data_IF_503812459916
#
_entry.id   IF_503812459916
#
_cell.length_a   1.000
_cell.length_b   1.000
_cell.length_c   1.000
_cell.angle_alpha   90.00
_cell.angle_beta   90.00
_cell.angle_gamma   90.00
#
_symmetry.space_group_name_H-M   'P 1'
#
loop_
_entity.id
_entity.type
_entity.pdbx_description
1 polymer ?
#
# COMPACT_ATOMS: atom_id res chain seq x y z
N UNK A 1 -7.74 3.02 -2.76
CA UNK A 1 -6.93 2.37 -2.91
C UNK A 1 -6.21 1.15 -2.26
N UNK A 2 -6.24 0.46 -3.14
CA UNK A 2 -5.86 -0.93 -3.14
C UNK A 2 -3.91 -1.27 -2.99
N UNK A 3 -3.72 -0.90 -1.78
CA UNK A 3 -2.31 -0.52 -1.75
C UNK A 3 -1.65 -2.27 -1.82
N UNK A 4 -0.60 -2.21 -2.36
CA UNK A 4 0.13 -3.36 -2.61
C UNK A 4 0.22 -4.03 -1.45
N UNK A 5 0.37 -5.75 -0.38
CA UNK A 5 0.64 -5.92 0.59
C UNK A 5 2.47 -6.02 0.65
N UNK A 6 3.24 -6.27 -0.28
CA UNK A 6 4.66 -5.61 -0.55
C UNK A 6 4.92 -3.97 0.13
N UNK A 7 4.04 -3.41 -0.17
CA UNK A 7 4.58 -2.03 -0.13
C UNK A 7 3.52 -1.60 1.32
N UNK A 8 2.94 -2.51 2.02
CA UNK A 8 2.54 -2.36 3.27
C UNK A 8 3.30 -3.01 4.51
N UNK A 9 3.50 -2.77 5.58
CA UNK A 9 4.01 -3.43 7.15
C UNK A 9 3.21 -3.51 7.84
N UNK A 10 2.86 -4.40 8.95
CA UNK A 10 2.54 -4.17 10.31
C UNK A 10 3.14 -2.89 11.09
N UNK A 11 2.34 -2.58 11.88
CA UNK A 11 2.97 -1.29 12.70
C UNK A 11 3.43 -2.11 14.14
N UNK A 12 4.55 -1.00 14.75
CA UNK A 12 4.87 -1.90 16.16
C UNK A 12 3.85 -0.66 17.02
N UNK A 13 4.59 -1.05 18.48
CA UNK A 13 3.66 0.43 18.98
C UNK A 13 4.41 1.19 19.18
N UNK A 14 5.74 1.32 18.84
CA UNK A 14 6.26 2.78 18.35
C UNK A 14 5.67 3.53 17.31
N UNK A 15 4.87 3.12 16.31
CA UNK A 15 4.54 3.55 15.15
C UNK A 15 3.40 4.45 15.28
N UNK A 16 2.78 4.76 16.39
CA UNK A 16 1.36 5.58 16.68
C UNK A 16 1.13 7.00 15.62
N UNK A 17 2.16 7.76 15.80
CA UNK A 17 2.62 8.25 15.12
C UNK A 17 2.21 8.20 13.61
N UNK A 18 3.23 7.66 13.26
CA UNK A 18 2.70 7.05 11.73
C UNK A 18 1.23 6.36 11.13
N UNK A 19 0.67 5.54 11.73
CA UNK A 19 -1.11 5.05 11.72
C UNK A 19 -2.09 6.44 12.27
N UNK A 20 -1.22 7.64 12.93
CA UNK A 20 -2.39 8.06 13.01
C UNK A 20 -2.43 9.21 11.56
N UNK A 21 -1.26 9.37 10.93
CA UNK A 21 -0.82 10.12 10.14
C UNK A 21 -1.45 9.35 8.55
N UNK A 22 -1.14 7.68 8.81
CA UNK A 22 -2.08 7.46 7.85
C UNK A 22 -2.78 7.24 7.89
N UNK A 23 -3.81 7.21 9.48
CA UNK A 23 -5.18 7.08 9.06
C UNK A 23 -6.02 8.55 8.64
N UNK A 24 -5.45 9.64 8.80
CA UNK A 24 -5.85 10.92 8.43
C UNK A 24 -5.95 11.22 6.60
N UNK A 25 -4.76 10.17 6.41
CA UNK A 25 -4.69 9.83 4.63
C UNK A 25 -5.67 8.58 4.04
N UNK A 26 -6.52 8.13 4.76
CA UNK A 26 -6.91 7.13 4.17
C UNK A 26 -6.14 5.72 3.61
N UNK A 27 -4.66 5.93 4.42
CA UNK A 27 -3.81 4.90 3.62
C UNK A 27 -3.95 3.64 5.00
N UNK A 28 -4.40 4.04 6.22
CA UNK A 28 -4.15 3.51 7.48
C UNK A 28 -5.24 1.53 6.89
N UNK A 29 -4.58 0.53 6.76
CA UNK A 29 -5.52 -1.01 6.70
C UNK A 29 -5.43 -1.29 8.19
N UNK A 30 -6.56 -1.73 8.16
CA UNK A 30 -6.95 -2.76 9.09
C UNK A 30 -7.95 -4.12 8.94
N UNK A 31 -7.22 -5.28 9.68
CA UNK A 31 -7.92 -6.04 9.71
C UNK A 31 -8.40 -6.78 11.10
N UNK A 32 -9.53 -6.36 11.40
CA UNK A 32 -10.34 -6.28 12.11
C UNK A 32 -10.62 -8.37 12.74
N UNK A 33 -10.09 -7.97 14.06
CA UNK A 33 -11.02 -9.37 14.93
C UNK A 33 -12.34 -9.58 15.10
N UNK A 34 -12.54 -10.42 15.29
CA UNK A 34 -14.18 -10.91 15.93
C UNK A 34 -14.66 -9.64 16.52
N UNK A 35 -15.95 -9.33 15.91
CA UNK A 35 -16.51 -7.87 16.30
C UNK A 35 -17.00 -8.24 17.79
N UNK A 36 -17.76 -9.04 18.23
CA UNK A 36 -18.16 -8.94 19.32
C UNK A 36 -17.23 -9.19 20.50
N UNK A 37 -15.84 -10.09 20.50
CA UNK A 37 -14.51 -9.69 21.15
C UNK A 37 -14.37 -8.68 21.33
N UNK A 38 -13.95 -7.98 20.31
CA UNK A 38 -13.16 -6.22 20.01
C UNK A 38 -14.16 -5.62 21.20
N UNK A 39 -15.63 -5.27 20.79
CA UNK A 39 -16.49 -4.77 21.55
C UNK A 39 -16.48 -5.18 23.18
N UNK A 40 -16.38 -6.74 23.59
CA UNK A 40 -16.51 -6.78 24.90
C UNK A 40 -14.59 -6.49 25.77
N UNK A 41 -13.46 -6.61 24.82
CA UNK A 41 -12.40 -6.15 24.91
C UNK A 41 -12.39 -4.62 25.36
N UNK A 42 -12.94 -3.99 24.23
CA UNK A 42 -13.03 -2.27 24.40
C UNK A 42 -13.95 -2.53 25.45
N UNK A 43 -15.19 -2.34 25.94
CA UNK A 43 -15.47 -2.24 27.00
C UNK A 43 -14.87 -2.72 28.51
N UNK A 44 -14.03 -4.02 28.60
CA UNK A 44 -13.17 -4.05 29.63
C UNK A 44 -12.23 -3.37 29.76
N UNK A 45 -11.76 -2.16 29.30
CA UNK A 45 -10.70 -1.36 29.25
C UNK A 45 -11.29 0.26 29.27
N UNK A 46 -12.80 0.30 29.33
CA UNK A 46 -13.58 1.73 30.09
C UNK A 46 -13.65 2.44 28.43
N UNK A 47 -13.21 1.63 27.36
CA UNK A 47 -13.15 2.06 25.68
C UNK A 47 -15.14 2.52 25.16
N UNK A 48 -15.33 3.85 24.49
CA UNK A 48 -16.47 3.99 23.79
C UNK A 48 -17.20 2.22 22.91
N UNK A 49 -17.88 2.20 23.06
CA UNK A 49 -18.55 1.22 22.13
C UNK A 49 -20.41 1.01 21.73
N UNK A 50 -20.11 2.18 21.16
CA UNK A 50 -21.32 2.47 20.32
C UNK A 50 -22.09 1.84 19.37
N UNK A 51 -23.45 1.61 19.34
CA UNK A 51 -23.99 0.71 18.48
C UNK A 51 -23.75 0.88 17.22
N UNK A 52 -23.64 1.71 16.92
CA UNK A 52 -23.04 2.80 15.45
C UNK A 52 -21.79 3.24 15.36
N UNK A 53 -21.34 2.76 14.33
CA UNK A 53 -19.60 3.68 14.00
C UNK A 53 -18.76 3.37 15.45
N UNK A 54 -18.75 1.73 15.81
CA UNK A 54 -17.69 1.62 16.80
C UNK A 54 -16.13 0.89 16.22
N UNK A 55 -15.94 0.91 15.36
CA UNK A 55 -14.60 0.99 14.72
C UNK A 55 -14.57 1.80 14.35
N UNK A 56 -14.58 3.19 13.73
CA UNK A 56 -14.22 4.43 13.88
C UNK A 56 -14.33 5.24 15.44
N UNK A 57 -14.89 4.96 16.33
CA UNK A 57 -15.32 5.35 17.64
C UNK A 57 -13.80 4.67 18.16
N UNK A 58 -13.52 3.29 17.97
CA UNK A 58 -12.55 2.39 18.45
C UNK A 58 -11.10 2.93 17.33
N UNK A 59 -10.93 3.08 16.88
CA UNK A 59 -9.90 3.94 16.12
C UNK A 59 -9.47 5.45 16.66
N UNK A 60 -10.35 5.89 16.65
CA UNK A 60 -10.29 7.62 17.24
C UNK A 60 -9.30 7.21 18.68
N UNK A 61 -10.08 6.35 19.14
CA UNK A 61 -9.80 6.36 20.99
C UNK A 61 -7.80 5.63 21.44
N UNK A 62 -8.19 4.43 20.04
CA UNK A 62 -6.64 4.01 19.89
C UNK A 62 -5.65 4.82 19.85
N UNK A 63 -5.77 5.95 18.68
CA UNK A 63 -4.92 6.95 18.33
C UNK A 63 -4.99 7.92 18.76
N UNK A 64 -5.38 7.97 20.24
CA UNK A 64 -5.72 9.00 20.91
C UNK A 64 -4.37 9.43 21.83
N UNK A 65 -3.77 8.08 22.69
CA UNK A 65 -2.64 8.51 23.16
C UNK A 65 -1.44 7.51 22.82
N UNK A 66 -0.04 7.10 23.13
CA UNK A 66 0.62 6.47 22.90
C UNK A 66 0.29 4.88 23.64
N UNK A 67 -0.27 5.21 24.87
CA UNK A 67 -0.64 4.16 26.07
C UNK A 67 -1.75 3.68 25.26
N UNK A 68 -2.46 4.33 24.91
CA UNK A 68 -3.92 3.33 23.80
C UNK A 68 -3.83 2.18 22.80
N UNK A 69 -2.71 3.01 21.72
CA UNK A 69 -2.32 2.07 20.87
C UNK A 69 -1.62 1.20 20.72
N UNK A 70 -0.73 1.48 22.07
CA UNK A 70 0.20 0.23 22.77
C UNK A 70 -0.54 -1.05 23.02
N UNK A 71 -1.61 -0.43 24.08
CA UNK A 71 -2.66 -1.53 24.70
C UNK A 71 -3.69 -2.04 23.81
N UNK A 72 -3.97 -1.73 22.37
CA UNK A 72 -4.60 -2.05 21.41
C UNK A 72 -3.70 -3.30 20.17
N UNK A 73 -2.43 -2.38 19.79
CA UNK A 73 -1.49 -3.52 19.02
C UNK A 73 -1.59 -4.59 19.73
N UNK A 74 -0.83 -4.81 21.56
CA UNK A 74 -0.64 -6.16 21.83
C UNK A 74 -1.83 -7.13 22.11
N UNK A 75 -3.04 -6.24 23.10
CA UNK A 75 -4.30 -6.88 23.06
C UNK A 75 -5.01 -7.19 22.33
N UNK A 76 -5.70 -6.17 21.31
CA UNK A 76 -7.04 -6.38 21.26
C UNK A 76 -6.82 -7.53 19.87
N UNK A 77 -5.91 -8.08 19.22
CA UNK A 77 -6.07 -9.45 18.48
C UNK A 77 -6.19 -8.03 16.89
N UNK A 78 -5.65 -7.11 16.81
CA UNK A 78 -6.14 -6.22 15.56
C UNK A 78 -4.62 -6.21 14.80
N UNK A 79 -4.51 -6.42 13.62
CA UNK A 79 -4.03 -6.29 12.67
C UNK A 79 -3.92 -4.65 11.91
N UNK A 80 -3.24 -4.13 12.35
CA UNK A 80 -2.89 -2.93 11.49
C UNK A 80 -1.75 -2.92 10.75
N UNK A 81 -2.09 -2.12 9.35
CA UNK A 81 -0.81 -2.56 8.50
C UNK A 81 -0.96 -0.65 7.63
N UNK A 82 0.15 -0.13 7.78
CA UNK A 82 0.44 1.30 6.91
C UNK A 82 1.37 0.85 6.02
N UNK A 83 1.59 2.02 4.87
CA UNK A 83 2.79 1.77 3.99
C UNK A 83 3.99 1.99 4.69
N UNK A 84 4.93 1.05 4.23
CA UNK A 84 6.72 1.39 4.09
C UNK A 84 7.36 2.85 3.83
N UNK A 85 7.71 3.17 4.58
CA UNK A 85 8.68 4.65 4.47
C UNK A 85 9.50 4.09 3.24
N UNK A 86 9.68 2.94 2.52
CA UNK A 86 11.17 3.03 1.61
C UNK A 86 10.68 1.35 1.35
N UNK A 87 11.21 1.02 0.06
CA UNK A 87 10.76 0.06 -0.83
C UNK A 87 12.00 -0.69 -1.95
N UNK A 88 12.62 -1.24 -1.96
CA UNK A 88 13.73 -1.17 -2.94
C UNK A 88 13.50 -2.84 -3.97
N UNK A 89 13.34 -1.83 -5.49
CA UNK A 89 13.00 -3.13 -6.62
C UNK A 89 14.51 -3.29 -6.76
N UNK A 90 14.95 -4.30 -6.63
CA UNK A 90 16.26 -5.24 -7.21
C UNK A 90 16.19 -5.65 -8.29
N UNK A 91 17.23 -5.62 -8.74
CA UNK A 91 17.67 -5.62 -9.76
C UNK A 91 17.12 -7.10 -10.91
N UNK A 92 16.69 -8.03 -10.55
CA UNK A 92 16.17 -9.43 -10.72
C UNK A 92 14.55 -9.10 -10.92
N UNK A 93 14.03 -8.08 -10.26
CA UNK A 93 12.60 -7.50 -10.42
C UNK A 93 12.82 -6.60 -11.67
N UNK A 94 13.61 -5.75 -11.62
CA UNK A 94 13.94 -5.06 -13.04
C UNK A 94 13.82 -5.44 -14.39
N UNK A 95 14.73 -6.65 -14.33
CA UNK A 95 14.76 -7.50 -15.26
C UNK A 95 13.53 -8.70 -15.64
N UNK A 96 12.33 -8.53 -14.66
CA UNK A 96 11.44 -9.74 -14.98
C UNK A 96 10.54 -8.48 -15.41
N UNK A 97 10.41 -7.29 -15.52
CA UNK A 97 9.48 -6.57 -15.21
C UNK A 97 9.99 -6.16 -17.11
N UNK A 98 11.34 -6.10 -17.41
CA UNK A 98 11.68 -5.75 -18.82
C UNK A 98 11.66 -6.91 -20.02
N UNK A 99 11.77 -8.37 -19.50
CA UNK A 99 11.18 -9.09 -19.87
C UNK A 99 9.90 -9.33 -20.19
N UNK A 100 8.88 -8.84 -19.62
CA UNK A 100 7.96 -9.16 -19.83
C UNK A 100 7.45 -7.44 -20.89
N UNK A 101 7.72 -6.73 -21.16
CA UNK A 101 7.98 -5.98 -21.78
C UNK A 101 8.61 -6.27 -23.32
N UNK A 102 9.43 -7.36 -23.49
CA UNK A 102 10.16 -7.60 -24.56
C UNK A 102 10.05 -8.22 -24.96
N UNK A 103 9.07 -9.37 -24.36
CA UNK A 103 8.17 -10.57 -24.61
C UNK A 103 7.34 -10.27 -26.00
N UNK A 104 7.76 -10.75 -26.73
CA UNK A 104 6.36 -10.71 -28.25
C UNK A 104 6.41 -12.14 -28.80
N UNK A 105 5.28 -12.45 -29.43
CA UNK A 105 4.71 -13.58 -29.88
C UNK A 105 5.24 -13.55 -31.55
N UNK A 106 4.96 -15.06 -31.63
CA UNK A 106 5.66 -15.14 -33.26
C UNK A 106 5.31 -14.15 -34.43
N UNK A 107 4.12 -13.67 -34.17
CA UNK A 107 4.01 -12.51 -35.05
C UNK A 107 4.10 -10.67 -34.55
N UNK A 108 5.05 -11.17 -33.63
CA UNK A 108 6.04 -9.37 -33.45
C UNK A 108 4.86 -8.40 -32.08
N UNK A 109 3.76 -9.43 -32.18
CA UNK A 109 2.69 -8.70 -31.13
C UNK A 109 3.12 -8.81 -29.71
N UNK A 110 2.88 -8.06 -28.51
CA UNK A 110 3.08 -8.37 -27.36
C UNK A 110 2.36 -9.10 -26.28
N UNK A 111 3.16 -10.13 -25.68
CA UNK A 111 1.65 -10.93 -25.44
C UNK A 111 1.66 -10.86 -23.71
N UNK A 112 2.45 -10.53 -23.19
CA UNK A 112 3.16 -10.02 -21.50
C UNK A 112 2.44 -8.29 -21.02
N UNK A 113 2.21 -7.61 -22.03
CA UNK A 113 2.33 -6.39 -21.77
C UNK A 113 1.11 -5.88 -20.48
N UNK A 114 0.08 -6.91 -20.63
CA UNK A 114 -0.97 -6.81 -19.21
C UNK A 114 -0.31 -7.04 -17.83
N UNK A 115 0.12 -7.68 -18.12
CA UNK A 115 0.80 -8.72 -17.05
C UNK A 115 1.81 -7.20 -16.63
N UNK A 116 2.48 -6.66 -17.13
CA UNK A 116 3.23 -5.68 -17.10
C UNK A 116 2.71 -4.73 -16.63
N UNK A 117 1.98 -4.02 -17.60
CA UNK A 117 0.82 -2.57 -16.94
C UNK A 117 0.06 -3.02 -15.35
N UNK A 118 -0.17 -4.16 -15.00
CA UNK A 118 -0.98 -4.65 -13.31
C UNK A 118 0.62 -4.23 -12.58
N UNK A 119 1.56 -4.79 -13.29
CA UNK A 119 3.20 -4.71 -12.25
C UNK A 119 3.09 -3.44 -12.16
N UNK A 120 3.17 -2.36 -12.96
CA UNK A 120 3.69 -0.78 -13.08
C UNK A 120 2.39 -0.46 -11.97
N UNK A 121 0.92 -0.58 -12.03
CA UNK A 121 0.03 -0.06 -11.26
C UNK A 121 0.10 -0.44 -9.93
N UNK A 122 1.00 -1.66 -9.69
CA UNK A 122 1.13 -1.68 -7.70
C UNK A 122 2.05 -0.93 -7.46
N UNK A 123 3.64 -0.80 -8.09
CA UNK A 123 4.53 0.72 -8.36
C UNK A 123 3.78 2.12 -7.69
N UNK A 124 2.79 1.97 -8.61
CA UNK A 124 2.31 3.60 -9.07
C UNK A 124 1.31 3.60 -7.75
N UNK A 125 0.66 2.44 -6.98
CA UNK A 125 -0.40 2.76 -5.65
C UNK A 125 0.42 2.50 -4.90
N UNK A 126 1.42 2.24 -4.89
CA UNK A 126 2.61 2.13 -3.55
C UNK A 126 3.03 3.40 -3.66
N UNK A 127 3.62 4.44 -4.49
CA UNK A 127 4.10 5.61 -4.61
C UNK A 127 2.95 6.55 -4.07
N UNK A 128 2.15 6.73 -4.57
CA UNK A 128 0.44 7.56 -4.52
C UNK A 128 0.21 6.98 -2.83
N UNK A 129 0.73 5.62 -2.32
CA UNK A 129 0.50 5.69 -0.90
C UNK A 129 1.70 6.44 0.03
N UNK A 130 2.31 6.96 -0.32
CA UNK A 130 3.50 7.76 0.37
C UNK A 130 5.01 7.20 0.23
N UNK A 131 4.76 5.36 -0.52
CA UNK A 131 5.89 4.70 -0.34
C UNK A 131 7.40 4.91 -1.64
N UNK A 132 8.46 5.57 -0.93
CA UNK A 132 9.76 5.86 -1.50
C UNK A 132 10.48 3.94 -2.02
N UNK A 133 10.56 4.74 -3.64
CA UNK A 133 10.63 3.06 -4.07
C UNK A 133 11.95 3.35 -4.65
N UNK A 134 12.75 2.71 -3.87
CA UNK A 134 14.53 2.81 -4.70
C UNK A 134 14.32 1.62 -5.47
N UNK A 135 14.77 2.26 -7.16
CA UNK A 135 15.62 0.99 -7.92
C UNK A 135 16.82 1.05 -8.10
N UNK A 136 17.09 -0.42 -7.66
CA UNK A 136 18.96 -0.62 -7.27
C UNK A 136 19.80 0.07 -8.76
N UNK A 137 20.59 0.73 -8.80
CA UNK A 137 21.40 1.37 -9.34
C UNK A 137 20.53 2.40 -10.14
N UNK A 138 19.50 3.20 -9.89
CA UNK A 138 18.62 4.32 -10.62
C UNK A 138 18.17 5.48 -9.25
N UNK A 139 17.54 6.26 -9.91
CA UNK A 139 16.96 7.30 -9.14
C UNK A 139 15.56 7.22 -8.19
N UNK A 140 15.17 7.09 -7.11
CA UNK A 140 14.35 6.74 -6.64
C UNK A 140 12.94 7.43 -6.74
N UNK A 141 12.00 6.87 -6.97
CA UNK A 141 10.36 6.92 -6.83
C UNK A 141 9.98 7.95 -5.92
N UNK A 142 10.13 9.01 -6.25
CA UNK A 142 9.53 9.98 -4.76
C UNK A 142 7.86 9.92 -4.87
N UNK A 143 7.20 10.12 -5.82
CA UNK A 143 5.82 10.27 -6.02
C UNK A 143 5.18 9.93 -7.42
N UNK A 144 3.72 10.35 -7.84
CA UNK A 144 3.23 9.96 -9.12
C UNK A 144 4.33 10.60 -10.32
N UNK A 145 4.64 11.61 -10.29
CA UNK A 145 5.26 12.32 -11.43
C UNK A 145 6.75 11.82 -12.13
N UNK A 146 7.50 11.68 -10.69
CA UNK A 146 8.55 10.68 -10.71
C UNK A 146 8.29 9.39 -11.45
N UNK A 147 7.19 8.53 -11.07
CA UNK A 147 6.47 6.97 -11.46
C UNK A 147 6.40 6.88 -12.89
N UNK A 148 5.75 7.72 -13.36
CA UNK A 148 5.61 8.37 -14.50
C UNK A 148 6.38 8.92 -15.59
N UNK A 149 7.48 9.58 -14.82
CA UNK A 149 8.66 9.86 -15.69
C UNK A 149 9.46 8.43 -16.23
N UNK A 150 9.54 7.15 -15.26
CA UNK A 150 10.28 6.57 -14.76
C UNK A 150 9.83 5.08 -15.71
N UNK A 151 8.44 5.21 -15.49
CA UNK A 151 7.74 3.83 -16.12
C UNK A 151 7.87 4.01 -18.13
N UNK A 152 7.38 5.35 -18.09
CA UNK A 152 7.74 5.97 -19.70
C UNK A 152 8.96 5.87 -20.35
N UNK A 153 9.84 6.41 -19.56
CA UNK A 153 11.27 6.47 -19.74
C UNK A 153 11.82 4.98 -20.57
N UNK A 154 11.25 4.08 -19.84
CA UNK A 154 11.73 2.67 -19.92
C UNK A 154 10.80 1.80 -20.59
N UNK A 155 9.09 1.94 -21.09
CA UNK A 155 8.67 1.59 -21.08
C UNK A 155 7.82 2.16 -23.03
N UNK A 156 8.82 3.04 -23.23
CA UNK A 156 7.81 3.95 -23.80
C UNK A 156 7.23 3.74 -24.84
N UNK A 157 6.54 2.36 -25.55
CA UNK A 157 6.01 1.82 -26.63
C UNK A 157 4.55 1.59 -25.98
N UNK A 158 4.57 1.25 -24.80
CA UNK A 158 3.48 1.11 -23.76
C UNK A 158 2.32 2.20 -24.20
N UNK A 159 2.77 3.45 -24.26
CA UNK A 159 1.96 4.81 -24.53
C UNK A 159 1.17 4.66 -26.17
N UNK A 160 1.52 4.05 -26.75
CA UNK A 160 1.42 3.50 -28.47
C UNK A 160 0.08 2.54 -28.66
N UNK A 161 -0.15 1.84 -27.96
CA UNK A 161 -1.37 0.60 -27.99
C UNK A 161 -2.04 -0.11 -26.93
N UNK A 162 -1.78 0.86 -25.67
CA UNK A 162 -2.38 0.56 -24.18
C UNK A 162 -3.04 1.52 -23.96
N UNK A 163 -3.66 2.16 -24.41
CA UNK A 163 -4.10 3.42 -24.30
C UNK A 163 -5.05 4.06 -22.91
N UNK A 164 -5.17 2.69 -21.78
CA UNK A 164 -6.01 2.94 -20.36
C UNK A 164 -4.82 2.60 -19.50
N UNK A 165 -3.57 2.22 -19.79
CA UNK A 165 -2.88 1.70 -18.96
C UNK A 165 -2.65 1.16 -17.01
N UNK A 166 -2.19 2.67 -17.25
CA UNK A 166 -1.35 2.94 -15.79
C UNK A 166 -2.37 4.04 -14.73
N UNK A 167 -3.09 4.50 -15.36
CA UNK A 167 -4.28 5.98 -14.70
C UNK A 167 -5.37 5.07 -14.63
N UNK A 168 -6.20 4.27 -15.28
CA UNK A 168 -7.41 3.74 -14.78
C UNK A 168 -7.49 2.29 -13.70
N UNK A 169 -7.82 2.88 -12.67
CA UNK A 169 -8.04 1.65 -12.13
C UNK A 169 -9.31 0.86 -11.78
N UNK A 170 -10.26 1.12 -13.30
CA UNK A 170 -11.28 0.69 -13.75
C UNK A 170 -11.70 -0.72 -13.64
#
# INVERSE_FOLDING_TARGET
MNIPTWALRTVTTEDQGLAKDAHQQGRLQIKWPNIKTLRSWAKQQGWPTPLFGFEEAFIAKMLETKENFELAIEKSGLEIQIPRQNYTISNERIRELDSLYEERSVTGRPNSWGILVEELREIRRAVEAGVVVNVEGEKSILNWQNFYSWAHGRYHMLEDGYDKWIGDDA
#
